data_IF_373349235853
#
_entry.id   IF_373349235853
#
_cell.length_a   1.000
_cell.length_b   1.000
_cell.length_c   1.000
_cell.angle_alpha   90.00
_cell.angle_beta   90.00
_cell.angle_gamma   90.00
#
_symmetry.space_group_name_H-M   'P 1'
#
loop_
_entity.id
_entity.type
_entity.pdbx_description
1 polymer ?
#
# COMPACT_ATOMS: atom_id res chain seq x y z
N UNK A 1 -16.62 -5.29 -15.99
CA UNK A 1 -16.47 -4.50 -14.68
C UNK A 1 -14.95 -4.16 -13.45
N UNK A 2 -14.01 -3.96 -14.39
CA UNK A 2 -12.61 -3.88 -13.48
C UNK A 2 -12.95 -3.27 -11.83
N UNK A 3 -13.17 -3.66 -11.34
CA UNK A 3 -12.81 -3.04 -10.06
C UNK A 3 -11.56 -1.84 -9.95
N UNK A 4 -12.06 -0.16 -10.05
CA UNK A 4 -11.46 0.19 -9.62
C UNK A 4 -10.68 0.11 -8.23
N UNK A 5 -9.58 0.00 -7.86
CA UNK A 5 -8.54 0.39 -6.84
C UNK A 5 -8.10 1.65 -6.51
N UNK A 6 -8.93 2.15 -5.52
CA UNK A 6 -8.46 3.62 -5.08
C UNK A 6 -7.25 3.82 -4.29
N UNK A 7 -6.61 4.58 -4.53
CA UNK A 7 -5.63 5.23 -3.45
C UNK A 7 -6.85 5.58 -1.78
N UNK A 8 -6.48 5.00 -0.70
CA UNK A 8 -6.93 5.30 0.54
C UNK A 8 -5.83 5.10 1.61
N UNK A 9 -5.24 6.36 2.25
CA UNK A 9 -4.16 6.48 3.62
C UNK A 9 -4.51 5.28 4.39
N UNK A 10 -6.17 5.27 4.98
CA UNK A 10 -6.47 4.14 6.08
C UNK A 10 -6.10 3.01 5.37
N UNK A 11 -6.29 2.40 4.59
CA UNK A 11 -6.26 0.84 4.07
C UNK A 11 -4.48 1.14 4.11
N UNK A 12 -3.93 1.81 3.32
CA UNK A 12 -2.48 1.40 3.37
C UNK A 12 -1.95 1.23 4.48
N UNK A 13 -2.15 2.03 5.48
CA UNK A 13 -1.82 1.91 7.09
C UNK A 13 -2.07 0.69 7.65
N UNK A 14 -3.55 0.11 7.39
CA UNK A 14 -3.97 -1.15 7.74
C UNK A 14 -3.23 -2.22 7.02
N UNK A 15 -2.74 -2.07 6.02
CA UNK A 15 -2.14 -3.37 5.05
C UNK A 15 -0.41 -3.37 5.86
N UNK A 16 0.20 -2.25 6.04
CA UNK A 16 1.54 -2.26 6.94
C UNK A 16 1.17 -2.96 7.90
N UNK A 17 0.46 -3.22 9.07
CA UNK A 17 0.23 -3.44 10.10
C UNK A 17 0.05 -5.35 10.04
N UNK A 18 -0.24 -5.77 8.54
CA UNK A 18 -0.75 -6.61 8.29
C UNK A 18 0.25 -7.48 7.51
N UNK A 19 1.29 -7.05 7.18
CA UNK A 19 2.26 -7.17 5.79
C UNK A 19 3.66 -6.20 6.64
N UNK A 20 4.25 -7.35 6.98
CA UNK A 20 5.66 -7.47 7.44
C UNK A 20 6.51 -6.45 6.38
N UNK A 21 6.88 -7.28 5.10
CA UNK A 21 7.40 -6.78 4.04
C UNK A 21 7.16 -4.97 3.78
N UNK A 22 5.90 -5.04 3.70
CA UNK A 22 5.11 -3.50 3.52
C UNK A 22 5.48 -2.80 4.21
N UNK A 23 5.67 -3.12 5.19
CA UNK A 23 6.08 -2.79 6.65
C UNK A 23 7.18 -1.96 6.54
N UNK A 24 8.51 -2.49 6.36
CA UNK A 24 9.70 -2.92 6.33
C UNK A 24 10.12 -1.71 4.77
N UNK A 25 9.51 -1.97 3.89
CA UNK A 25 9.52 -1.05 2.88
C UNK A 25 9.35 0.30 2.65
N UNK A 26 7.99 0.68 3.81
CA UNK A 26 7.47 1.88 4.15
C UNK A 26 8.46 2.74 4.89
N UNK A 27 9.21 1.74 5.99
CA UNK A 27 10.11 2.35 7.09
C UNK A 27 11.14 2.92 6.36
N UNK A 28 11.79 2.42 5.57
CA UNK A 28 12.37 3.09 4.63
C UNK A 28 12.65 4.21 3.65
N UNK A 29 11.47 3.70 3.05
CA UNK A 29 11.26 4.78 1.88
C UNK A 29 10.57 6.11 2.56
N UNK A 30 10.18 6.54 4.31
CA UNK A 30 9.38 6.99 5.22
C UNK A 30 10.78 8.02 5.11
N UNK A 31 11.75 7.74 5.55
CA UNK A 31 13.35 8.21 5.99
C UNK A 31 13.76 9.31 4.89
N UNK A 32 13.38 9.15 3.48
CA UNK A 32 13.37 9.88 2.15
C UNK A 32 12.56 11.06 1.96
N UNK A 33 10.82 10.93 2.01
CA UNK A 33 9.93 11.65 1.26
C UNK A 33 8.91 11.80 2.49
N UNK A 34 7.92 12.77 2.41
CA UNK A 34 6.75 12.50 3.58
C UNK A 34 6.22 11.34 3.40
N UNK A 35 4.77 10.90 4.45
CA UNK A 35 4.09 9.95 4.96
C UNK A 35 3.32 9.85 3.54
N UNK A 36 2.89 10.61 2.52
CA UNK A 36 1.41 10.62 2.08
C UNK A 36 2.23 10.36 0.88
N UNK A 37 3.50 10.95 0.54
CA UNK A 37 4.21 10.56 -0.57
C UNK A 37 4.79 8.92 -0.78
N UNK A 38 5.28 8.53 0.37
CA UNK A 38 5.31 7.27 0.86
C UNK A 38 4.61 6.23 0.41
N UNK A 39 3.76 6.39 1.00
CA UNK A 39 2.58 5.44 1.07
C UNK A 39 1.55 5.51 -0.55
N UNK A 40 1.35 6.65 -1.44
CA UNK A 40 1.07 6.54 -2.70
C UNK A 40 2.33 5.83 -3.42
N UNK A 41 3.21 5.83 -3.41
CA UNK A 41 4.83 5.12 -3.97
C UNK A 41 4.59 3.59 -4.34
N UNK A 42 4.22 3.37 -2.39
CA UNK A 42 4.03 2.06 -2.28
C UNK A 42 2.72 1.47 -2.78
N UNK A 43 1.54 2.44 -2.93
CA UNK A 43 0.70 2.07 -3.71
C UNK A 43 0.60 1.33 -5.11
N UNK A 44 1.36 2.77 -5.81
CA UNK A 44 1.64 2.39 -7.45
C UNK A 44 2.26 1.40 -7.66
N UNK A 45 3.92 1.08 -6.99
CA UNK A 45 4.56 -0.23 -7.30
C UNK A 45 4.06 -1.23 -6.75
N UNK A 46 3.51 -1.33 -5.56
CA UNK A 46 3.61 -2.75 -4.79
C UNK A 46 2.27 -3.02 -5.18
N UNK A 47 1.12 -2.26 -4.71
CA UNK A 47 -0.11 -2.82 -5.07
C UNK A 47 -0.97 -2.99 -5.85
N UNK A 48 -0.47 -1.50 -6.98
CA UNK A 48 -1.63 -1.33 -8.45
C UNK A 48 -0.59 -2.58 -9.55
N UNK A 49 0.32 -3.35 -9.26
CA UNK A 49 1.05 -4.26 -10.00
C UNK A 49 1.35 -5.41 -9.98
N UNK A 50 0.45 -5.99 -8.92
CA UNK A 50 0.63 -7.22 -8.26
C UNK A 50 -0.89 -7.70 -8.14
N UNK A 51 -1.79 -8.69 -8.64
CA UNK A 51 -3.07 -9.00 -8.60
C UNK A 51 -3.67 -10.00 -7.39
N UNK A 52 -2.25 -10.40 -6.56
CA UNK A 52 -2.65 -10.53 -5.69
C UNK A 52 -2.32 -9.58 -4.26
N UNK A 53 -1.76 -8.56 -4.25
CA UNK A 53 -1.57 -7.28 -3.59
C UNK A 53 -2.97 -6.40 -3.82
N UNK A 54 -3.51 -5.94 -4.82
CA UNK A 54 -4.47 -6.03 -5.00
C UNK A 54 -5.78 -6.35 -4.40
N UNK A 55 -6.11 -7.39 -4.65
CA UNK A 55 -6.95 -8.43 -3.95
C UNK A 55 -6.55 -8.32 -2.38
N UNK A 56 -5.52 -8.12 -1.54
CA UNK A 56 -5.53 -7.85 0.23
C UNK A 56 -5.58 -7.16 0.38
N UNK A 57 -5.59 -5.70 -0.91
CA UNK A 57 -5.56 -4.47 -0.21
C UNK A 57 -7.33 -4.05 -0.51
N UNK A 58 -7.61 -4.67 -1.26
CA UNK A 58 -9.43 -4.50 -1.93
C UNK A 58 -10.01 -5.27 -0.47
N UNK A 59 -9.44 -6.21 0.16
CA UNK A 59 -10.41 -7.10 1.06
C UNK A 59 -9.84 -7.32 2.19
N UNK A 60 -9.00 -6.09 2.59
CA UNK A 60 -9.09 -5.72 3.93
C UNK A 60 -9.68 -5.41 4.78
N UNK A 61 -10.45 -5.95 5.47
CA UNK A 61 -11.58 -5.33 6.34
C UNK A 61 -11.44 -5.11 7.82
#
# INVERSE_FOLDING_TARGET
>A
MGVVVKFEKAKMQSLLEHDRFLRETYNDTIQVMDEEEALRLLYDVMILKEPLQQNAYLHLT
#
